data_IF_125655548585
#
_entry.id   IF_125655548585
#
_cell.length_a   1.000
_cell.length_b   1.000
_cell.length_c   1.000
_cell.angle_alpha   90.00
_cell.angle_beta   90.00
_cell.angle_gamma   90.00
#
_symmetry.space_group_name_H-M   'P 1'
#
loop_
_entity.id
_entity.type
_entity.pdbx_description
1 polymer ?
#
# COMPACT_ATOMS: atom_id res chain seq x y z
N UNK A 1 -9.24 -11.34 21.96
CA UNK A 1 -7.91 -9.98 21.50
C UNK A 1 -7.45 -10.73 20.51
N UNK A 2 -7.94 -9.35 19.36
CA UNK A 2 -7.41 -9.60 17.99
C UNK A 2 -5.96 -9.40 17.77
N UNK A 3 -4.82 -10.55 16.85
CA UNK A 3 -3.23 -9.56 17.00
C UNK A 3 -3.57 -8.63 16.21
N UNK A 4 -2.24 -8.19 16.18
CA UNK A 4 -1.97 -6.51 15.84
C UNK A 4 -1.84 -6.83 13.93
N UNK A 5 -1.68 -8.30 14.04
CA UNK A 5 -1.60 -8.61 12.05
C UNK A 5 -2.69 -8.65 11.72
N UNK A 6 -3.74 -9.15 12.51
CA UNK A 6 -5.24 -9.47 12.22
C UNK A 6 -5.65 -7.49 12.14
N UNK A 7 -5.32 -6.85 13.15
CA UNK A 7 -6.14 -5.27 13.00
C UNK A 7 -5.19 -4.69 11.89
N UNK A 8 -4.04 -4.73 11.42
CA UNK A 8 -3.10 -4.06 10.58
C UNK A 8 -3.69 -4.81 9.15
N UNK A 9 -4.11 -6.00 8.67
CA UNK A 9 -4.76 -6.38 7.78
C UNK A 9 -5.80 -5.62 7.73
N UNK A 10 -7.28 -5.67 8.71
CA UNK A 10 -8.65 -5.22 8.50
C UNK A 10 -8.33 -3.64 7.84
N UNK A 11 -7.27 -2.67 8.97
CA UNK A 11 -7.04 -1.38 8.45
C UNK A 11 -6.38 -1.27 7.23
N UNK A 12 -5.59 -2.15 6.59
CA UNK A 12 -5.44 -1.66 5.33
C UNK A 12 -6.34 -2.27 3.72
N UNK A 13 -6.94 -3.15 4.68
CA UNK A 13 -8.17 -3.81 3.88
C UNK A 13 -9.09 -2.72 3.15
N UNK A 14 -9.50 -2.28 4.98
CA UNK A 14 -10.46 -0.79 5.06
C UNK A 14 -9.82 0.27 4.20
N UNK A 15 -8.66 0.58 4.32
CA UNK A 15 -7.99 1.62 3.38
C UNK A 15 -8.03 1.40 1.69
N UNK A 16 -7.83 0.43 1.20
CA UNK A 16 -7.83 -0.47 0.02
C UNK A 16 -9.08 -0.52 -0.62
N UNK A 17 -10.18 -0.30 0.03
CA UNK A 17 -11.45 -0.29 -0.61
C UNK A 17 -11.72 1.01 -0.79
N UNK A 18 -11.53 1.53 0.01
CA UNK A 18 -11.70 3.50 -0.05
C UNK A 18 -10.97 4.06 -0.85
N UNK A 19 -10.07 3.67 -1.31
CA UNK A 19 -9.43 4.31 -2.10
C UNK A 19 -9.88 3.78 -3.75
N UNK A 20 -10.13 2.39 -4.04
CA UNK A 20 -9.99 2.07 -5.11
C UNK A 20 -11.68 2.44 -5.24
N UNK A 21 -12.99 2.96 -4.45
CA UNK A 21 -13.94 3.30 -4.15
C UNK A 21 -13.93 5.23 -5.06
N UNK A 22 -13.09 5.76 -3.95
CA UNK A 22 -12.78 7.15 -4.43
C UNK A 22 -12.07 7.50 -5.75
N UNK A 23 -11.51 6.46 -6.24
CA UNK A 23 -10.67 6.81 -7.85
C UNK A 23 -11.63 6.83 -8.71
N UNK A 24 -12.65 6.11 -8.12
CA UNK A 24 -13.90 6.38 -9.28
C UNK A 24 -14.73 7.28 -9.06
N UNK A 25 -14.42 8.32 -8.86
CA UNK A 25 -15.08 9.69 -8.11
C UNK A 25 -14.38 11.09 -8.49
N UNK A 26 -14.85 12.34 -9.24
CA UNK A 26 -14.01 13.45 -9.68
C UNK A 26 -14.03 14.50 -7.92
N UNK A 27 -13.18 14.71 -7.90
CA UNK A 27 -13.11 15.65 -7.04
C UNK A 27 -14.40 16.56 -6.65
N UNK A 28 -14.59 17.12 -5.45
CA UNK A 28 -15.95 17.94 -5.53
C UNK A 28 -17.10 17.13 -5.44
N UNK A 29 -17.20 15.77 -5.46
CA UNK A 29 -18.37 14.60 -5.46
C UNK A 29 -18.85 15.20 -3.92
N UNK A 30 -20.17 14.77 -3.54
CA UNK A 30 -20.29 14.95 -2.44
C UNK A 30 -20.28 13.18 -1.94
N UNK A 31 -20.66 12.18 -2.84
CA UNK A 31 -20.11 10.76 -2.36
C UNK A 31 -18.91 10.28 -2.26
N UNK A 32 -17.82 11.40 -1.98
CA UNK A 32 -16.84 11.01 -1.92
C UNK A 32 -16.54 11.17 -0.36
N UNK A 33 -17.64 12.06 0.17
CA UNK A 33 -17.43 11.96 1.79
C UNK A 33 -16.72 11.12 2.33
N UNK A 34 -18.17 10.12 2.45
CA UNK A 34 -18.11 8.86 3.19
C UNK A 34 -16.77 8.13 3.48
N UNK A 35 -16.06 7.80 2.13
CA UNK A 35 -14.85 7.34 1.41
C UNK A 35 -13.71 8.30 2.40
N UNK A 36 -13.91 9.66 2.02
CA UNK A 36 -12.43 10.56 2.43
C UNK A 36 -12.72 10.08 4.40
N UNK A 37 -14.04 10.23 5.12
CA UNK A 37 -14.49 10.06 6.10
C UNK A 37 -13.59 8.47 6.63
N UNK A 38 -13.51 7.58 5.92
CA UNK A 38 -12.90 6.63 6.00
C UNK A 38 -11.26 6.30 6.18
N UNK A 39 -11.11 7.08 5.42
CA UNK A 39 -9.26 7.23 5.34
C UNK A 39 -8.39 8.24 6.19
N UNK A 40 -9.96 9.18 6.45
CA UNK A 40 -9.46 9.98 7.37
C UNK A 40 -9.66 9.36 9.30
N UNK A 41 -10.32 8.69 9.69
CA UNK A 41 -10.18 7.66 10.36
C UNK A 41 -9.02 6.69 10.60
N UNK A 42 -8.76 5.77 9.38
CA UNK A 42 -7.57 5.26 9.51
C UNK A 42 -6.42 6.00 9.24
N UNK A 43 -5.71 7.04 8.88
CA UNK A 43 -5.03 7.97 9.58
C UNK A 43 -4.36 8.80 10.59
N UNK A 44 -6.16 8.61 11.26
CA UNK A 44 -5.77 8.94 12.86
C UNK A 44 -5.52 7.72 13.47
N UNK A 45 -6.05 6.34 13.38
CA UNK A 45 -5.65 5.52 14.03
C UNK A 45 -4.03 5.21 13.67
N UNK A 46 -3.27 5.43 12.31
CA UNK A 46 -2.14 5.27 12.37
C UNK A 46 -1.58 6.11 13.26
N UNK A 47 -1.56 7.37 13.65
CA UNK A 47 -1.11 8.65 14.57
C UNK A 47 -1.49 7.86 15.76
N UNK A 48 -2.17 7.55 16.19
CA UNK A 48 -2.45 6.89 17.64
C UNK A 48 -2.32 6.08 18.35
N UNK A 49 -2.44 4.77 17.35
CA UNK A 49 -2.13 3.64 17.61
C UNK A 49 -1.71 2.82 16.03
N UNK A 50 -0.36 3.17 15.96
CA UNK A 50 0.27 2.62 14.67
C UNK A 50 0.91 1.42 14.92
N UNK A 51 0.97 0.54 13.72
CA UNK A 51 1.02 -0.43 13.30
C UNK A 51 2.14 -0.94 12.23
N UNK A 52 3.15 -1.69 12.68
CA UNK A 52 4.25 -1.36 11.92
C UNK A 52 5.40 -0.38 11.69
N UNK A 53 6.97 -0.46 12.03
CA UNK A 53 7.68 0.76 12.18
C UNK A 53 7.60 1.68 11.13
N UNK A 54 7.15 1.62 10.10
CA UNK A 54 7.37 1.98 8.93
C UNK A 54 6.04 2.99 8.29
N UNK A 55 4.65 3.03 9.29
CA UNK A 55 3.99 3.92 9.50
C UNK A 55 4.06 5.17 8.64
N UNK A 56 4.74 5.82 8.94
CA UNK A 56 5.71 7.23 8.49
C UNK A 56 6.24 7.48 7.47
N UNK A 57 6.98 6.16 6.72
CA UNK A 57 7.89 6.00 5.89
C UNK A 57 7.80 6.41 4.25
N UNK A 58 8.02 7.85 3.71
CA UNK A 58 7.65 8.14 2.55
C UNK A 58 7.60 7.16 1.63
N UNK A 59 7.07 7.14 0.38
CA UNK A 59 7.27 6.25 -0.71
C UNK A 59 8.70 6.46 -1.24
N UNK A 60 9.56 7.85 -1.07
CA UNK A 60 10.92 7.94 -1.45
C UNK A 60 11.78 7.07 -0.31
N UNK A 61 11.69 7.20 0.79
CA UNK A 61 12.42 6.68 1.59
C UNK A 61 12.14 4.51 1.26
N UNK A 62 11.08 4.67 0.65
CA UNK A 62 11.04 3.04 0.82
C UNK A 62 11.56 2.64 -0.71
N UNK A 63 11.86 3.59 -1.88
CA UNK A 63 12.72 3.54 -2.72
C UNK A 63 13.95 3.13 -2.33
N UNK A 64 14.44 3.61 -1.57
CA UNK A 64 15.75 3.78 -1.19
C UNK A 64 16.11 2.58 -0.12
N UNK A 65 15.24 2.04 1.02
CA UNK A 65 15.56 1.15 1.78
C UNK A 65 15.15 -0.06 1.64
N UNK A 66 14.31 -0.38 0.55
CA UNK A 66 13.95 -1.71 0.42
C UNK A 66 14.64 -2.47 -1.38
N UNK A 67 15.73 -3.47 -1.20
CA UNK A 67 16.21 -3.78 -1.94
C UNK A 67 15.81 -4.56 -3.07
N UNK A 68 15.81 -4.13 -4.70
CA UNK A 68 15.78 -5.23 -5.30
C UNK A 68 17.20 -6.78 -5.65
N UNK A 69 16.50 -7.49 -5.56
CA UNK A 69 17.56 -8.76 -5.33
C UNK A 69 17.18 -9.62 -6.68
N UNK A 70 18.31 -9.84 -7.32
CA UNK A 70 18.68 -10.91 -8.40
C UNK A 70 18.39 -11.95 -7.86
N UNK A 71 17.27 -12.70 -8.52
CA UNK A 71 17.44 -14.56 -8.13
C UNK A 71 17.58 -14.91 -9.65
N UNK A 72 17.91 -16.61 -9.38
CA UNK A 72 18.08 -17.13 -10.75
C UNK A 72 17.02 -18.59 -10.57
N UNK A 73 16.21 -18.50 -11.99
CA UNK A 73 15.25 -19.60 -11.34
C UNK A 73 16.00 -21.01 -12.14
N UNK A 74 15.36 -22.04 -12.21
CA UNK A 74 15.84 -23.27 -12.05
C UNK A 74 16.42 -23.72 -13.58
N UNK A 75 15.47 -22.92 -14.99
CA UNK A 75 15.64 -22.74 -15.61
C UNK A 75 17.23 -21.94 -16.56
N UNK A 76 17.61 -21.15 -15.71
CA UNK A 76 18.95 -20.86 -15.86
C UNK A 76 18.16 -18.62 -15.95
N UNK A 77 17.06 -18.88 -15.76
CA UNK A 77 16.44 -17.31 -16.11
C UNK A 77 16.34 -16.45 -14.99
N UNK A 78 16.77 -15.26 -14.99
CA UNK A 78 17.13 -14.13 -14.11
C UNK A 78 15.86 -13.42 -13.96
N UNK A 79 15.48 -13.05 -12.25
CA UNK A 79 14.54 -12.03 -12.45
C UNK A 79 15.21 -11.14 -11.29
N UNK A 80 14.30 -10.01 -11.40
CA UNK A 80 14.65 -8.90 -10.56
C UNK A 80 13.36 -8.90 -9.29
N UNK A 81 13.43 -9.48 -8.21
CA UNK A 81 12.51 -9.31 -7.15
C UNK A 81 13.09 -8.55 -5.74
N UNK A 82 11.71 -8.40 -5.18
CA UNK A 82 11.88 -7.88 -3.82
C UNK A 82 11.37 -9.12 -2.80
N UNK A 83 11.85 -8.82 -1.39
CA UNK A 83 11.83 -10.09 -0.99
C UNK A 83 10.95 -9.57 0.15
N UNK A 84 9.94 -10.76 0.48
CA UNK A 84 8.86 -10.18 1.56
C UNK A 84 9.60 -9.52 3.05
N UNK A 85 10.46 -10.24 3.39
CA UNK A 85 11.25 -9.52 4.29
C UNK A 85 12.03 -8.52 4.34
N UNK A 86 12.15 -8.08 3.81
CA UNK A 86 12.81 -6.71 3.08
C UNK A 86 11.62 -5.40 2.95
N UNK A 87 10.12 -6.26 2.94
CA UNK A 87 9.19 -5.34 3.18
C UNK A 87 8.77 -4.62 4.30
N UNK A 88 8.84 -3.36 4.97
CA UNK A 88 8.55 -3.49 6.01
C UNK A 88 6.97 -2.92 6.47
N UNK A 89 6.43 -3.62 7.90
CA UNK A 89 5.26 -3.02 7.81
C UNK A 89 4.73 -1.68 8.40
N UNK A 90 3.64 -0.93 7.62
CA UNK A 90 2.47 -1.53 6.93
C UNK A 90 3.02 -1.69 5.33
N UNK A 91 3.55 -1.58 5.11
CA UNK A 91 4.41 -1.00 3.56
C UNK A 91 3.74 -2.78 3.23
N UNK A 92 3.94 -3.74 3.79
CA UNK A 92 3.75 -4.56 3.23
C UNK A 92 2.37 -5.42 3.06
N UNK A 93 1.65 -4.89 3.62
CA UNK A 93 0.45 -5.31 3.83
C UNK A 93 -0.35 -4.46 2.92
N UNK A 94 -0.02 -3.36 2.92
CA UNK A 94 -0.65 -2.42 2.08
C UNK A 94 -0.01 -2.96 0.03
N UNK A 95 0.89 -3.41 0.06
CA UNK A 95 1.43 -3.62 -0.95
C UNK A 95 0.37 -4.60 -1.65
N UNK A 96 -0.08 -6.40 -0.39
CA UNK A 96 -0.44 -7.40 -0.32
C UNK A 96 -1.78 -6.83 -0.59
N UNK A 97 -2.59 -6.14 -0.13
CA UNK A 97 -3.96 -6.04 -0.66
C UNK A 97 -4.15 -4.91 -2.06
N UNK A 98 -3.23 -4.42 -2.15
CA UNK A 98 -3.42 -3.80 -3.18
C UNK A 98 -2.65 -4.43 -4.80
N UNK A 99 -2.03 -5.66 -4.45
CA UNK A 99 -1.95 -6.85 -5.19
C UNK A 99 -2.75 -7.81 -5.15
N UNK A 100 -3.66 -7.93 -4.34
CA UNK A 100 -4.65 -9.03 -4.38
C UNK A 100 -4.86 -9.47 -5.88
N UNK A 101 -4.18 -11.14 -5.79
CA UNK A 101 -4.97 -11.74 -7.36
C UNK A 101 -3.66 -11.47 -8.08
N UNK A 102 -2.37 -11.10 -7.90
CA UNK A 102 -1.21 -11.04 -8.76
C UNK A 102 -0.19 -12.26 -8.69
N UNK A 103 0.53 -12.62 -9.71
CA UNK A 103 0.98 -14.07 -9.32
C UNK A 103 2.03 -13.20 -8.56
N UNK A 104 2.93 -13.85 -8.32
CA UNK A 104 3.93 -13.56 -7.21
C UNK A 104 5.23 -15.04 -6.78
N UNK A 105 6.30 -14.78 -6.14
CA UNK A 105 6.88 -15.77 -5.87
C UNK A 105 6.51 -16.19 -4.34
N UNK A 106 6.89 -17.00 -3.98
CA UNK A 106 6.96 -17.41 -2.83
C UNK A 106 7.60 -16.85 -1.62
N UNK A 107 8.94 -16.30 -1.91
CA UNK A 107 9.49 -15.33 -1.42
C UNK A 107 9.31 -13.73 -1.56
N UNK A 108 8.69 -13.60 -2.22
CA UNK A 108 8.98 -12.00 -2.23
C UNK A 108 7.63 -11.72 -3.96
N UNK A 109 7.62 -10.56 -4.27
CA UNK A 109 6.88 -10.18 -5.90
C UNK A 109 8.51 -9.54 -6.48
N UNK A 110 7.66 -9.63 -7.96
CA UNK A 110 8.94 -8.91 -9.04
C UNK A 110 9.00 -7.53 -8.68
N UNK A 111 10.00 -7.01 -8.80
CA UNK A 111 10.20 -5.50 -8.50
C UNK A 111 10.00 -4.62 -9.34
N UNK A 112 9.37 -4.89 -10.98
CA UNK A 112 8.52 -4.38 -11.03
C UNK A 112 6.83 -4.00 -11.19
N UNK A 113 6.40 -4.75 -9.91
CA UNK A 113 5.36 -4.99 -9.29
C UNK A 113 5.34 -3.99 -8.23
N UNK A 114 6.55 -4.02 -7.24
CA UNK A 114 6.83 -3.46 -6.48
C UNK A 114 6.59 -1.46 -6.92
N UNK A 115 7.37 -1.36 -7.92
CA UNK A 115 7.92 -0.08 -8.26
C UNK A 115 6.39 0.77 -8.91
N UNK A 116 5.88 -0.72 -9.28
CA UNK A 116 4.40 0.24 -10.30
C UNK A 116 3.39 0.73 -8.83
N UNK A 117 3.56 -0.15 -7.77
CA UNK A 117 2.74 0.17 -6.44
C UNK A 117 2.88 1.20 -6.07
N UNK A 118 4.47 1.52 -5.90
CA UNK A 118 4.61 2.72 -5.14
C UNK A 118 4.28 3.70 -6.26
N UNK A 119 4.21 3.88 -7.57
CA UNK A 119 4.49 4.72 -8.25
C UNK A 119 2.66 5.19 -8.54
N UNK A 120 1.26 3.89 -7.97
CA UNK A 120 0.03 4.17 -8.50
C UNK A 120 -0.12 4.98 -6.98
N UNK A 121 0.73 4.68 -5.40
CA UNK A 121 0.27 4.98 -4.39
C UNK A 121 0.20 6.12 -4.59
N UNK A 122 1.26 6.85 -5.07
CA UNK A 122 1.91 8.22 -4.92
C UNK A 122 0.21 8.92 -5.58
N UNK A 123 0.17 8.49 -7.08
CA UNK A 123 -1.07 9.20 -7.89
C UNK A 123 -2.44 8.85 -7.21
N UNK A 124 -2.59 7.96 -6.37
CA UNK A 124 -3.73 7.95 -5.13
C UNK A 124 -3.76 8.46 -4.03
N UNK A 125 -2.50 9.14 -3.75
CA UNK A 125 -2.57 10.28 -2.62
C UNK A 125 -2.77 11.54 -3.27
N UNK A 126 -2.01 11.87 -4.57
CA UNK A 126 -2.40 13.05 -4.92
C UNK A 126 -3.91 13.41 -5.55
N UNK A 127 -4.67 12.26 -5.58
CA UNK A 127 -5.64 12.35 -5.88
C UNK A 127 -6.94 12.30 -4.67
N UNK A 128 -6.93 11.86 -3.23
CA UNK A 128 -7.34 11.64 -2.06
C UNK A 128 -6.94 13.65 -1.74
N UNK A 129 -5.85 14.19 -2.06
CA UNK A 129 -5.66 15.21 -1.61
C UNK A 129 -6.29 16.48 -2.37
N UNK A 130 -6.69 16.16 -3.75
CA UNK A 130 -7.39 16.91 -4.58
C UNK A 130 -9.18 17.04 -4.34
N UNK A 131 -9.26 15.55 -3.45
CA UNK A 131 -10.62 15.45 -2.90
C UNK A 131 -10.73 16.40 -1.84
N UNK A 132 -9.75 16.21 -0.90
CA UNK A 132 -10.16 16.96 0.19
C UNK A 132 -9.48 19.03 0.09
N UNK A 133 -9.62 18.86 -0.83
CA UNK A 133 -9.50 20.83 -1.10
C UNK A 133 -10.84 21.13 -1.90
N UNK A 134 -11.74 20.02 -2.49
CA UNK A 134 -12.56 20.60 -2.95
C UNK A 134 -14.04 20.36 -2.22
N UNK A 135 -13.56 19.53 -0.78
CA UNK A 135 -14.80 19.58 0.05
C UNK A 135 -14.72 19.85 1.43
#
# INVERSE_FOLDING_TARGET
MMSDANRLWQRERKRRYALWDLEKLQPGSDSAIQYLAILDEIEREDRDDPIGDAVAMSVDELRECVPETEIVGVSGSRFIVVLDEHIPEPWKTRFEEASTGSTRLRQGCYAGDWRRFLRLWTAEMLHLAAHREML
#
